data_IF_057101965491
#
_entry.id   IF_057101965491
#
_cell.length_a   1.000
_cell.length_b   1.000
_cell.length_c   1.000
_cell.angle_alpha   90.00
_cell.angle_beta   90.00
_cell.angle_gamma   90.00
#
_symmetry.space_group_name_H-M   'P 1'
#
loop_
_entity.id
_entity.type
_entity.pdbx_description
1 polymer ?
#
# COMPACT_ATOMS: atom_id res chain seq x y z
N UNK A 1 -24.93 18.66 42.01
CA UNK A 1 -23.84 18.93 41.03
C UNK A 1 -22.63 17.56 41.16
N UNK A 2 -22.61 17.03 42.34
CA UNK A 2 -21.87 15.66 42.16
C UNK A 2 -21.88 14.59 41.01
N UNK A 3 -22.88 14.16 40.62
CA UNK A 3 -23.53 13.42 40.18
C UNK A 3 -23.01 13.53 38.15
N UNK A 4 -23.49 14.86 38.33
CA UNK A 4 -23.07 15.23 36.98
C UNK A 4 -21.75 15.29 36.49
N UNK A 5 -20.39 15.79 37.22
CA UNK A 5 -19.10 15.40 37.14
C UNK A 5 -18.91 14.12 37.13
N UNK A 6 -19.24 13.41 38.13
CA UNK A 6 -18.87 12.34 37.86
C UNK A 6 -19.46 11.48 36.10
N UNK A 7 -20.78 11.48 35.97
CA UNK A 7 -21.11 11.10 34.71
C UNK A 7 -20.29 11.93 33.38
N UNK A 8 -19.64 12.69 33.62
CA UNK A 8 -18.96 13.82 32.61
C UNK A 8 -17.49 13.08 32.33
N UNK A 9 -17.16 13.02 33.55
CA UNK A 9 -15.63 12.13 33.97
C UNK A 9 -15.59 10.72 32.67
N UNK A 10 -16.92 9.50 33.19
CA UNK A 10 -16.89 8.66 32.82
C UNK A 10 -16.94 8.53 31.38
N UNK A 11 -18.18 9.71 31.09
CA UNK A 11 -17.81 9.68 29.41
C UNK A 11 -16.34 9.85 28.49
N UNK A 12 -16.22 10.98 28.93
CA UNK A 12 -14.60 11.37 29.13
C UNK A 12 -14.20 10.47 28.87
N UNK A 13 -13.81 9.72 29.66
CA UNK A 13 -12.59 8.82 29.99
C UNK A 13 -13.16 7.18 29.02
N UNK A 14 -14.22 6.95 28.80
CA UNK A 14 -14.43 5.72 27.53
C UNK A 14 -13.99 6.48 26.21
N UNK A 15 -14.70 8.00 25.92
CA UNK A 15 -14.32 8.47 24.74
C UNK A 15 -12.81 8.07 24.32
N UNK A 16 -11.77 8.58 25.55
CA UNK A 16 -10.21 8.44 25.72
C UNK A 16 -10.08 7.18 25.22
N UNK A 17 -10.68 6.15 26.13
CA UNK A 17 -10.40 4.49 26.03
C UNK A 17 -10.90 4.17 24.24
N UNK A 18 -12.17 4.84 23.75
CA UNK A 18 -12.06 4.42 22.41
C UNK A 18 -11.32 5.18 21.54
N UNK A 19 -11.00 6.18 21.47
CA UNK A 19 -9.97 6.97 20.75
C UNK A 19 -8.70 6.07 20.56
N UNK A 20 -7.97 5.50 21.96
CA UNK A 20 -6.92 5.36 22.34
C UNK A 20 -6.89 3.70 21.40
N UNK A 21 -7.79 2.78 21.73
CA UNK A 21 -7.74 1.33 20.37
C UNK A 21 -8.16 1.54 19.01
N UNK A 22 -8.90 2.88 18.89
CA UNK A 22 -8.58 3.20 17.11
C UNK A 22 -7.31 4.09 17.08
N UNK A 23 -6.43 3.95 17.59
CA UNK A 23 -4.96 4.05 17.63
C UNK A 23 -3.98 3.36 17.46
N UNK A 24 -4.15 2.02 17.10
CA UNK A 24 -3.96 1.04 17.47
C UNK A 24 -3.23 0.95 15.87
N UNK A 25 -1.50 1.82 15.83
CA UNK A 25 -1.34 2.05 14.21
C UNK A 25 -0.29 0.74 13.91
N UNK A 26 -1.31 -0.14 13.15
CA UNK A 26 -0.74 -1.34 12.56
C UNK A 26 0.48 -0.88 11.26
N UNK A 27 1.28 -1.42 11.66
CA UNK A 27 2.64 -1.44 11.14
C UNK A 27 2.31 -2.23 10.04
N UNK A 28 2.63 -2.00 8.57
CA UNK A 28 2.62 -2.68 7.29
C UNK A 28 3.34 -2.03 6.55
N UNK A 29 3.66 -2.20 5.29
CA UNK A 29 4.54 -1.63 4.26
C UNK A 29 3.60 -0.26 3.92
N UNK A 30 4.80 0.30 3.48
CA UNK A 30 4.34 1.92 2.90
C UNK A 30 3.53 1.75 1.67
N UNK A 31 2.56 1.71 1.40
CA UNK A 31 1.80 1.58 0.23
C UNK A 31 1.68 2.85 -0.52
N UNK A 32 2.50 2.49 -1.83
CA UNK A 32 1.84 3.65 -2.81
C UNK A 32 1.22 2.98 -4.24
N UNK A 33 0.62 3.60 -4.85
CA UNK A 33 0.34 3.02 -6.33
C UNK A 33 1.12 3.82 -7.67
N UNK A 34 1.22 3.11 -8.26
CA UNK A 34 1.10 3.26 -9.79
C UNK A 34 0.14 4.93 -10.35
N UNK A 35 0.73 5.72 -10.26
CA UNK A 35 -0.21 7.24 -10.81
C UNK A 35 0.23 7.45 -12.57
N UNK A 36 1.36 6.95 -12.87
CA UNK A 36 1.62 7.17 -14.47
C UNK A 36 2.27 6.16 -14.71
N UNK A 37 2.22 5.29 -16.03
CA UNK A 37 3.41 4.07 -16.33
C UNK A 37 4.40 4.11 -16.50
N UNK A 38 5.52 3.22 -15.19
CA UNK A 38 6.37 3.47 -14.81
C UNK A 38 7.50 2.80 -15.86
N UNK A 39 8.13 3.71 -16.58
CA UNK A 39 9.35 3.43 -17.65
C UNK A 39 10.53 3.43 -16.97
N UNK A 40 11.74 2.97 -18.16
CA UNK A 40 12.95 3.10 -18.50
C UNK A 40 13.46 4.74 -18.38
N UNK A 41 12.52 5.37 -18.86
CA UNK A 41 13.02 6.93 -18.46
C UNK A 41 12.45 7.96 -17.64
N UNK A 42 11.73 7.10 -17.08
CA UNK A 42 10.67 7.44 -15.89
C UNK A 42 10.35 6.31 -14.77
N UNK A 43 11.50 5.50 -14.22
CA UNK A 43 11.44 5.11 -13.17
C UNK A 43 10.97 4.90 -11.39
N UNK A 44 10.17 4.43 -11.38
CA UNK A 44 9.91 4.22 -9.50
C UNK A 44 11.11 4.45 -8.61
N UNK A 45 11.21 5.80 -7.77
CA UNK A 45 12.77 6.08 -7.13
C UNK A 45 11.84 5.41 -5.80
N UNK A 46 12.76 4.27 -5.44
CA UNK A 46 12.74 3.69 -3.88
C UNK A 46 14.16 4.13 -3.14
N UNK A 47 13.64 5.65 -2.46
CA UNK A 47 14.27 6.19 -1.39
C UNK A 47 15.48 5.19 -0.80
N UNK A 48 14.73 4.36 0.01
CA UNK A 48 15.52 3.40 1.05
C UNK A 48 14.92 2.31 0.78
N UNK A 49 15.68 1.42 0.45
CA UNK A 49 15.40 -0.05 -0.23
C UNK A 49 15.36 -0.90 0.81
N UNK A 50 15.94 -0.59 2.14
CA UNK A 50 15.14 -1.55 3.66
C UNK A 50 13.90 -0.85 4.00
N UNK A 51 13.30 0.08 3.67
CA UNK A 51 12.02 0.33 4.04
C UNK A 51 10.85 -0.44 3.47
N UNK A 52 10.29 -1.47 4.06
CA UNK A 52 9.06 -1.82 3.72
C UNK A 52 7.86 -1.35 3.11
N UNK A 53 8.09 -1.46 1.27
CA UNK A 53 7.54 -0.17 0.63
C UNK A 53 6.81 -1.18 -0.42
N UNK A 54 5.58 -1.50 -0.57
CA UNK A 54 4.62 -1.97 -1.58
C UNK A 54 3.95 -0.97 -2.71
N UNK A 55 4.48 -1.33 -3.67
CA UNK A 55 3.78 -0.15 -4.84
C UNK A 55 2.75 -1.56 -5.93
N UNK A 56 1.71 -0.89 -5.58
CA UNK A 56 0.54 -0.94 -6.27
C UNK A 56 0.87 -0.76 -7.79
N UNK A 57 0.95 -1.53 -9.18
CA UNK A 57 1.33 -1.24 -10.29
C UNK A 57 0.44 -2.45 -11.30
N UNK A 58 0.35 -2.07 -12.29
CA UNK A 58 -0.29 -2.98 -13.89
C UNK A 58 0.82 -3.04 -14.21
N UNK A 59 0.77 -4.20 -15.46
CA UNK A 59 0.98 -4.66 -16.45
C UNK A 59 -0.22 -4.36 -17.70
N UNK A 60 0.38 -2.94 -18.54
CA UNK A 60 -0.68 -2.88 -19.26
C UNK A 60 -1.26 -3.33 -20.42
N UNK A 61 -0.06 -3.95 -20.80
CA UNK A 61 0.57 -4.44 -22.02
C UNK A 61 1.63 -5.34 -22.59
N UNK A 62 1.25 -6.21 -23.33
CA UNK A 62 2.02 -7.32 -23.67
C UNK A 62 3.25 -6.89 -23.87
N UNK A 63 3.62 -5.65 -23.70
CA UNK A 63 5.41 -5.31 -23.89
C UNK A 63 5.63 -4.58 -22.60
N UNK A 64 4.83 -4.23 -21.90
CA UNK A 64 4.79 -3.34 -20.37
C UNK A 64 5.80 -4.08 -19.87
N UNK A 65 6.66 -3.29 -19.77
CA UNK A 65 8.27 -3.25 -18.40
C UNK A 65 8.14 -2.37 -17.51
N UNK A 66 7.55 -2.51 -16.43
CA UNK A 66 7.85 -1.64 -15.06
C UNK A 66 9.37 -1.38 -14.31
N UNK A 67 9.99 -0.47 -14.24
CA UNK A 67 11.31 0.05 -13.61
C UNK A 67 11.13 0.63 -12.27
N UNK A 68 11.83 -0.04 -11.48
CA UNK A 68 12.02 0.58 -10.03
C UNK A 68 13.68 0.74 -10.00
N UNK A 69 14.46 2.04 -9.10
CA UNK A 69 15.50 1.65 -8.83
C UNK A 69 15.69 2.53 -7.33
N UNK A 70 16.97 2.03 -6.97
CA UNK A 70 17.24 2.65 -5.86
C UNK A 70 18.80 2.56 -5.35
N UNK A 71 19.26 3.00 -4.40
CA UNK A 71 20.71 3.19 -4.25
C UNK A 71 20.68 1.92 -3.35
N UNK A 72 22.14 1.03 -3.27
CA UNK A 72 22.43 -0.20 -2.16
C UNK A 72 23.58 0.31 -2.27
N UNK A 73 23.82 -0.07 -1.33
CA UNK A 73 25.28 -0.65 -0.47
C UNK A 73 25.74 -1.91 -0.83
N UNK A 74 27.19 -1.92 -0.71
CA UNK A 74 27.76 -3.27 -0.96
C UNK A 74 27.87 -4.35 0.89
N UNK A 75 27.21 -5.65 0.65
CA UNK A 75 26.92 -6.57 1.59
C UNK A 75 25.71 -6.23 2.16
N UNK A 76 24.96 -5.21 1.70
CA UNK A 76 23.58 -5.06 2.38
C UNK A 76 22.16 -5.84 1.63
N UNK A 77 21.67 -6.96 2.37
CA UNK A 77 20.74 -7.23 1.89
C UNK A 77 19.45 -7.27 1.78
N UNK A 78 18.64 -6.48 0.67
CA UNK A 78 17.29 -6.20 0.27
C UNK A 78 16.39 -7.49 -0.20
N UNK A 79 15.07 -7.35 0.22
CA UNK A 79 14.24 -8.47 0.25
C UNK A 79 13.32 -7.56 -1.14
N UNK A 80 13.17 -8.56 -2.05
CA UNK A 80 12.11 -8.51 -3.45
C UNK A 80 11.37 -9.38 -3.37
N UNK A 81 9.91 -8.88 -2.99
CA UNK A 81 9.07 -9.65 -3.74
C UNK A 81 7.48 -9.11 -4.59
N UNK A 82 7.00 -10.05 -5.05
CA UNK A 82 5.77 -10.01 -5.90
C UNK A 82 4.57 -10.94 -5.36
N UNK A 83 3.72 -9.88 -5.40
CA UNK A 83 2.28 -10.76 -4.80
C UNK A 83 1.35 -10.08 -5.88
N UNK A 84 0.05 -11.04 -6.18
CA UNK A 84 -0.72 -10.72 -6.66
C UNK A 84 -1.85 -10.62 -6.22
N UNK A 85 -2.75 -9.83 -6.30
CA UNK A 85 -3.87 -9.82 -5.63
C UNK A 85 -4.97 -10.61 -6.37
N UNK A 86 -5.39 -10.93 -5.47
CA UNK A 86 -6.74 -12.21 -5.58
C UNK A 86 -7.97 -11.33 -6.42
N UNK A 87 -7.76 -11.14 -7.90
CA UNK A 87 -8.94 -10.55 -8.73
C UNK A 87 -9.27 -11.85 -9.84
N UNK A 88 -10.63 -12.11 -10.28
CA UNK A 88 -10.57 -12.75 -11.16
C UNK A 88 -10.01 -12.65 -12.18
N UNK A 89 -9.62 -13.81 -12.40
CA UNK A 89 -8.74 -14.14 -13.95
C UNK A 89 -6.99 -13.42 -14.11
N UNK A 90 -6.95 -13.60 -12.87
CA UNK A 90 -5.68 -13.38 -12.31
C UNK A 90 -4.66 -14.87 -11.58
N UNK A 91 -5.71 -15.36 -11.45
CA UNK A 91 -5.01 -17.11 -10.61
C UNK A 91 -3.73 -17.63 -11.12
N UNK A 92 -3.83 -17.17 -12.55
CA UNK A 92 -2.02 -17.68 -12.96
C UNK A 92 -1.35 -17.08 -13.73
N UNK A 93 -1.56 -15.57 -13.63
CA UNK A 93 -0.93 -14.11 -13.61
C UNK A 93 0.92 -14.19 -12.82
N UNK A 94 1.71 -14.91 -13.57
CA UNK A 94 3.25 -14.82 -12.91
C UNK A 94 3.94 -14.22 -13.60
N UNK A 95 4.05 -12.35 -13.65
CA UNK A 95 4.73 -11.68 -13.98
C UNK A 95 6.49 -11.94 -13.12
N UNK A 96 7.27 -12.41 -14.22
CA UNK A 96 8.74 -12.00 -13.96
C UNK A 96 9.02 -10.52 -13.33
N UNK A 97 10.48 -10.86 -12.14
CA UNK A 97 11.11 -9.89 -11.67
C UNK A 97 12.72 -10.08 -11.77
N UNK A 98 13.65 -9.19 -12.52
CA UNK A 98 14.93 -8.91 -13.03
C UNK A 98 15.87 -8.06 -11.75
N UNK A 99 16.01 -8.12 -10.91
CA UNK A 99 17.22 -7.06 -10.37
C UNK A 99 18.48 -6.85 -11.54
N UNK A 100 19.01 -5.64 -11.66
CA UNK A 100 20.10 -5.25 -12.68
C UNK A 100 20.95 -3.98 -12.03
N UNK A 101 22.42 -4.52 -12.15
CA UNK A 101 23.16 -3.54 -10.98
C UNK A 101 24.42 -3.61 -11.06
N UNK A 102 25.48 -3.47 -10.31
CA UNK A 102 26.69 -3.31 -10.43
C UNK A 102 27.35 -4.59 -9.36
N UNK A 103 28.20 -5.47 -10.31
CA UNK A 103 29.13 -6.42 -9.35
C UNK A 103 27.78 -7.76 -9.62
N UNK A 104 26.89 -7.98 -10.26
CA UNK A 104 25.61 -8.92 -10.56
C UNK A 104 26.27 -9.64 -11.78
N UNK A 105 25.97 -11.16 -11.94
CA UNK A 105 26.73 -12.15 -12.68
C UNK A 105 25.90 -11.38 -14.42
N UNK A 106 26.58 -11.79 -15.53
CA UNK A 106 26.48 -11.33 -16.69
C UNK A 106 24.85 -12.20 -16.94
N UNK A 107 23.78 -11.56 -17.67
CA UNK A 107 22.44 -12.35 -17.60
C UNK A 107 22.05 -11.90 -19.01
N UNK A 108 21.62 -13.30 -19.78
CA UNK A 108 20.86 -13.12 -21.04
C UNK A 108 19.04 -12.52 -20.45
N UNK A 109 19.03 -11.28 -20.92
CA UNK A 109 17.46 -10.35 -20.84
C UNK A 109 17.06 -10.35 -22.08
N UNK A 110 15.47 -10.31 -21.61
CA UNK A 110 14.39 -9.95 -23.11
C UNK A 110 14.49 -9.35 -23.45
N UNK A 111 14.94 -8.76 -24.99
CA UNK A 111 14.96 -7.63 -25.71
C UNK A 111 13.98 -6.06 -25.41
N UNK A 112 13.00 -6.40 -24.77
CA UNK A 112 11.90 -5.18 -23.90
C UNK A 112 12.63 -5.10 -22.94
N UNK A 113 13.41 -5.81 -22.25
CA UNK A 113 13.87 -5.26 -21.07
C UNK A 113 15.60 -4.16 -21.09
N UNK A 114 14.52 -2.91 -20.82
CA UNK A 114 16.00 -1.85 -21.07
C UNK A 114 16.92 -2.07 -20.00
N UNK A 115 18.22 -2.13 -20.22
CA UNK A 115 19.34 -2.85 -19.44
C UNK A 115 20.91 -1.98 -19.69
N UNK A 116 21.40 -0.89 -18.86
CA UNK A 116 22.98 -0.58 -18.90
C UNK A 116 23.80 -1.37 -19.47
N UNK A 117 24.65 -1.06 -20.60
CA UNK A 117 25.70 -1.93 -20.96
C UNK A 117 26.89 -2.03 -19.47
N UNK A 118 27.23 -3.04 -19.17
CA UNK A 118 28.30 -3.48 -18.13
C UNK A 118 27.05 -3.69 -16.75
N UNK A 119 25.64 -3.91 -16.84
CA UNK A 119 25.16 -3.98 -15.71
C UNK A 119 25.32 -5.54 -15.64
N UNK A 120 25.08 -6.29 -14.42
CA UNK A 120 25.13 -7.42 -14.47
C UNK A 120 23.58 -7.50 -14.14
N UNK A 121 22.98 -8.99 -13.84
CA UNK A 121 21.63 -8.96 -13.79
C UNK A 121 21.45 -10.24 -12.93
N UNK A 122 20.42 -10.51 -12.01
CA UNK A 122 19.60 -11.37 -11.04
C UNK A 122 18.45 -11.61 -11.87
N UNK A 123 17.62 -12.54 -12.65
CA UNK A 123 16.37 -13.00 -12.89
C UNK A 123 16.13 -13.58 -11.59
N UNK A 124 14.82 -13.10 -11.15
CA UNK A 124 14.11 -14.08 -10.22
C UNK A 124 12.82 -14.52 -10.97
N UNK A 125 12.82 -16.01 -10.59
CA UNK A 125 11.42 -16.79 -11.68
C UNK A 125 10.03 -16.61 -10.42
N UNK A 126 9.41 -16.66 -10.86
CA UNK A 126 7.95 -16.71 -10.14
C UNK A 126 7.52 -17.97 -9.98
N UNK A 127 6.72 -18.35 -8.81
CA UNK A 127 6.22 -19.94 -8.74
C UNK A 127 4.99 -19.97 -9.69
N UNK A 128 5.30 -20.48 -10.94
CA UNK A 128 3.85 -20.88 -11.74
C UNK A 128 2.88 -21.85 -10.98
N UNK A 129 1.62 -21.99 -11.76
CA UNK A 129 0.80 -22.40 -11.12
C UNK A 129 -0.05 -21.90 -9.80
N UNK A 130 -0.53 -23.00 -9.29
CA UNK A 130 -0.87 -22.79 -7.83
C UNK A 130 -0.27 -22.41 -7.09
N UNK A 131 -0.22 -20.69 -6.55
CA UNK A 131 0.62 -20.17 -5.48
C UNK A 131 0.31 -20.53 -4.67
N UNK A 132 1.30 -20.09 -3.11
CA UNK A 132 0.89 -19.80 -1.72
C UNK A 132 -0.22 -18.60 -1.80
N UNK A 133 -1.09 -18.29 -0.96
CA UNK A 133 -1.92 -17.37 -0.72
C UNK A 133 -1.80 -16.86 1.01
N UNK A 134 -1.91 -15.64 0.77
CA UNK A 134 -1.61 -14.49 2.42
C UNK A 134 -2.82 -13.76 1.92
N UNK A 135 -2.97 -13.68 3.79
CA UNK A 135 -4.64 -12.54 4.16
C UNK A 135 -3.33 -11.07 4.28
N UNK A 136 -3.48 -10.23 3.86
CA UNK A 136 -2.86 -8.64 4.23
C UNK A 136 -3.67 -8.21 5.37
N UNK A 137 -4.00 -7.97 6.70
CA UNK A 137 -4.60 -7.30 7.54
C UNK A 137 -4.62 -5.85 7.43
N UNK A 138 -4.10 -5.08 6.86
CA UNK A 138 -4.21 -3.69 6.51
C UNK A 138 -5.08 -2.92 5.18
N UNK A 139 -4.87 -4.03 4.35
CA UNK A 139 -5.75 -4.04 3.11
C UNK A 139 -6.34 -4.40 2.93
N UNK A 140 -6.86 -5.55 4.37
CA UNK A 140 -7.96 -6.20 3.99
C UNK A 140 -7.96 -7.67 2.92
N UNK A 141 -7.19 -8.06 1.68
CA UNK A 141 -7.06 -8.10 0.87
C UNK A 141 -6.53 -9.74 0.70
N UNK A 142 -6.82 -10.05 0.04
CA UNK A 142 -5.88 -11.58 0.29
C UNK A 142 -4.93 -11.50 -1.27
N UNK A 143 -3.89 -12.01 -1.57
CA UNK A 143 -2.92 -12.41 -2.18
C UNK A 143 -2.38 -13.50 -2.88
N UNK A 144 -2.06 -14.22 -4.16
CA UNK A 144 -0.74 -14.96 -4.33
C UNK A 144 0.49 -14.80 -4.17
N UNK A 145 0.81 -15.76 -3.93
CA UNK A 145 2.78 -15.09 -3.38
C UNK A 145 3.45 -15.83 -4.21
N UNK A 146 3.93 -15.05 -5.22
CA UNK A 146 4.84 -15.62 -6.47
C UNK A 146 5.53 -15.09 -6.02
N UNK A 147 6.70 -14.73 -5.53
CA UNK A 147 8.10 -14.16 -5.16
C UNK A 147 8.15 -14.08 -4.27
N UNK A 148 9.69 -14.34 -3.09
CA UNK A 148 10.35 -13.98 -2.25
C UNK A 148 11.32 -13.80 -2.63
N UNK A 149 12.80 -13.09 -2.39
CA UNK A 149 13.90 -13.71 -1.94
C UNK A 149 14.68 -12.34 -1.09
N UNK A 150 15.52 -12.62 -0.87
CA UNK A 150 16.80 -12.23 -0.06
C UNK A 150 17.99 -11.64 -0.62
N UNK A 151 18.47 -10.53 -1.63
CA UNK A 151 19.76 -10.47 -2.03
C UNK A 151 20.49 -9.82 -1.74
N UNK A 152 21.60 -10.20 -1.63
CA UNK A 152 23.11 -9.34 -0.73
C UNK A 152 23.43 -8.68 -2.16
N UNK A 153 23.35 -7.39 -1.94
CA UNK A 153 23.97 -6.28 -2.85
C UNK A 153 26.00 -6.62 -3.18
N UNK A 154 25.99 -7.04 -4.25
CA UNK A 154 27.72 -7.11 -4.69
C UNK A 154 28.21 -5.87 -4.32
N UNK A 155 28.23 -4.71 -4.75
CA UNK A 155 29.06 -3.70 -4.92
C UNK A 155 27.92 -2.50 -4.27
N UNK A 156 28.74 -1.44 -3.86
CA UNK A 156 27.84 -0.06 -3.91
C UNK A 156 27.35 0.65 -5.68
N UNK A 157 25.99 1.06 -5.52
CA UNK A 157 25.67 1.93 -6.41
C UNK A 157 23.88 1.80 -6.70
N UNK A 158 23.75 2.35 -8.37
CA UNK A 158 22.62 2.18 -8.69
C UNK A 158 22.00 0.81 -9.13
N UNK A 159 20.73 0.30 -8.76
CA UNK A 159 20.16 -1.09 -8.58
C UNK A 159 19.17 -0.96 -9.41
N UNK A 160 18.19 -1.46 -10.55
CA UNK A 160 17.29 -1.03 -11.26
C UNK A 160 16.53 -2.96 -11.02
N UNK A 161 15.34 -2.94 -10.25
CA UNK A 161 14.33 -3.79 -10.68
C UNK A 161 13.31 -3.55 -11.93
N UNK A 162 13.13 -4.44 -12.94
CA UNK A 162 12.39 -4.78 -13.95
C UNK A 162 11.27 -5.54 -13.59
N UNK A 163 9.76 -5.69 -13.90
CA UNK A 163 8.69 -6.44 -13.73
C UNK A 163 8.39 -6.94 -15.22
N UNK A 164 7.85 -7.66 -15.71
CA UNK A 164 7.26 -7.82 -16.95
C UNK A 164 6.93 -8.94 -16.98
N UNK A 165 5.88 -9.51 -17.81
CA UNK A 165 5.27 -10.79 -18.30
C UNK A 165 5.88 -11.75 -19.00
N UNK A 166 6.35 -12.36 -19.27
CA UNK A 166 6.83 -13.50 -20.20
C UNK A 166 6.26 -13.36 -21.52
N UNK A 167 5.48 -14.14 -20.92
CA UNK A 167 4.04 -13.91 -22.06
C UNK A 167 3.07 -12.88 -22.79
N UNK A 168 3.21 -12.11 -22.02
CA UNK A 168 2.76 -10.60 -22.49
C UNK A 168 1.32 -10.72 -21.60
N UNK A 169 1.03 -11.29 -21.21
CA UNK A 169 0.08 -11.37 -20.49
C UNK A 169 -0.32 -10.06 -19.28
N UNK A 170 -1.50 -9.58 -19.04
CA UNK A 170 -1.72 -7.81 -18.99
C UNK A 170 -2.42 -8.10 -17.03
N UNK A 171 -1.97 -7.53 -16.31
CA UNK A 171 -2.42 -8.13 -14.56
C UNK A 171 -1.93 -6.72 -13.69
N UNK A 172 -2.57 -6.95 -12.49
CA UNK A 172 -1.95 -6.25 -11.77
C UNK A 172 -1.23 -6.77 -10.23
N UNK A 173 -0.25 -5.81 -10.07
CA UNK A 173 1.02 -6.88 -8.84
C UNK A 173 0.94 -5.84 -8.00
N UNK A 174 1.70 -6.62 -6.79
CA UNK A 174 2.12 -6.03 -6.17
C UNK A 174 3.70 -6.28 -5.69
N UNK A 175 4.72 -5.06 -6.05
CA UNK A 175 6.09 -5.12 -5.80
C UNK A 175 6.27 -4.59 -4.65
N UNK A 176 6.91 -5.55 -3.84
CA UNK A 176 7.42 -5.35 -2.62
C UNK A 176 8.78 -4.87 -2.31
N UNK A 177 9.26 -4.12 -1.63
CA UNK A 177 11.06 -3.94 -1.24
C UNK A 177 10.75 -3.90 -0.02
N UNK A 178 11.94 -4.42 0.54
CA UNK A 178 12.70 -3.95 1.85
C UNK A 178 11.83 -4.41 2.83
N UNK A 179 12.02 -4.54 4.01
CA UNK A 179 11.17 -5.31 5.49
C UNK A 179 11.14 -4.30 6.29
N UNK A 180 11.73 -3.43 6.96
CA UNK A 180 11.48 -2.88 7.91
C UNK A 180 10.92 -1.84 7.80
N UNK A 181 9.69 -2.38 8.51
CA UNK A 181 8.46 -1.55 8.78
C UNK A 181 8.57 -0.35 9.54
N UNK A 182 8.11 1.05 8.51
CA UNK A 182 8.07 2.50 8.95
C UNK A 182 6.73 2.83 8.86
N UNK A 183 6.07 4.16 9.29
CA UNK A 183 4.72 4.42 9.04
C UNK A 183 4.60 4.91 8.19
N UNK A 184 3.98 5.17 7.08
CA UNK A 184 4.23 6.46 5.40
C UNK A 184 3.36 5.84 4.50
N UNK A 185 3.63 5.91 3.42
CA UNK A 185 2.95 5.63 1.91
C UNK A 185 2.00 6.45 1.75
N UNK A 186 0.79 6.45 0.56
CA UNK A 186 -0.22 7.59 -0.17
C UNK A 186 -1.13 7.34 1.05
N UNK A 187 -1.45 8.72 1.03
CA UNK A 187 -2.63 8.91 1.89
C UNK A 187 -3.87 8.81 1.42
N UNK A 188 -4.12 8.74 0.21
CA UNK A 188 -5.31 8.15 -0.23
C UNK A 188 -5.06 6.57 -0.61
N UNK A 189 -4.52 5.92 0.15
CA UNK A 189 -4.69 4.42 0.20
C UNK A 189 -5.89 3.90 -0.03
N UNK A 190 -6.57 4.36 0.87
CA UNK A 190 -8.07 3.32 1.10
C UNK A 190 -8.47 4.13 0.09
N UNK A 191 -8.87 5.03 -0.60
CA UNK A 191 -9.52 4.89 -2.25
C UNK A 191 -9.30 4.58 -2.75
N UNK A 192 -7.53 4.42 -3.21
CA UNK A 192 -7.33 3.82 -4.39
C UNK A 192 -7.15 2.36 -4.61
N UNK A 193 -7.02 1.77 -3.57
CA UNK A 193 -7.51 0.45 -3.51
C UNK A 193 -8.85 0.07 -4.00
N UNK A 194 -10.01 0.44 -3.61
CA UNK A 194 -10.83 0.03 -4.20
C UNK A 194 -11.19 -0.06 -5.69
N UNK A 195 -9.94 0.98 -6.09
CA UNK A 195 -10.12 0.78 -8.22
C UNK A 195 -9.14 -0.33 -7.99
N UNK A 196 -8.19 -0.74 -7.64
CA UNK A 196 -7.41 -1.27 -7.53
C UNK A 196 -7.51 -2.89 -8.07
N UNK A 197 -8.55 -3.16 -6.97
CA UNK A 197 -9.20 -4.27 -6.83
C UNK A 197 -10.32 -4.61 -7.56
N UNK A 198 -10.59 -3.97 -8.65
CA UNK A 198 -11.32 -4.10 -9.76
C UNK A 198 -10.46 -4.97 -10.97
N UNK A 199 -11.60 -5.47 -11.01
CA UNK A 199 -11.02 -6.38 -12.73
C UNK A 199 -10.48 -5.39 -13.94
N UNK A 200 -9.28 -5.85 -14.09
CA UNK A 200 -8.78 -5.16 -15.82
C UNK A 200 -9.86 -4.78 -16.74
N UNK A 201 -10.31 -3.81 -17.39
CA UNK A 201 -11.02 -3.71 -18.45
C UNK A 201 -12.77 -3.53 -17.88
N UNK A 202 -12.99 -3.63 -16.21
CA UNK A 202 -14.36 -3.32 -15.44
C UNK A 202 -14.28 -1.89 -15.41
N UNK A 203 -15.55 -1.35 -15.95
CA UNK A 203 -16.17 -0.03 -15.52
C UNK A 203 -16.19 0.27 -14.21
N UNK A 204 -15.24 1.10 -13.80
CA UNK A 204 -15.38 1.78 -12.14
C UNK A 204 -16.72 2.34 -12.01
N UNK A 205 -17.16 1.66 -11.31
CA UNK A 205 -18.40 2.60 -10.93
C UNK A 205 -18.09 4.14 -10.09
N UNK A 206 -18.58 5.17 -10.44
CA UNK A 206 -18.32 6.35 -9.26
C UNK A 206 -18.53 6.08 -8.03
N UNK A 207 -17.33 6.62 -6.84
CA UNK A 207 -17.60 6.78 -5.61
C UNK A 207 -19.48 7.08 -5.72
N UNK A 208 -20.43 6.57 -4.85
CA UNK A 208 -21.27 6.93 -4.29
C UNK A 208 -21.21 7.38 -3.24
N UNK A 209 -20.83 8.35 -2.96
CA UNK A 209 -20.67 8.85 -1.49
C UNK A 209 -22.10 8.81 -0.98
N UNK A 210 -22.38 8.07 0.02
CA UNK A 210 -23.48 7.68 1.06
C UNK A 210 -24.03 8.93 1.84
N UNK A 211 -24.62 10.12 1.42
CA UNK A 211 -25.66 10.72 1.68
C UNK A 211 -26.06 10.80 3.01
N UNK A 212 -26.45 9.51 3.18
CA UNK A 212 -27.26 9.18 4.48
C UNK A 212 -26.51 9.32 5.15
N UNK A 213 -25.80 8.30 5.39
CA UNK A 213 -24.20 8.35 6.78
C UNK A 213 -23.84 9.45 6.65
N UNK A 214 -22.92 10.36 5.78
CA UNK A 214 -22.84 11.60 6.85
C UNK A 214 -24.01 12.63 6.99
N UNK A 215 -24.87 12.66 6.47
CA UNK A 215 -26.35 13.31 6.94
C UNK A 215 -26.48 12.43 8.41
N UNK A 216 -26.50 11.36 8.64
CA UNK A 216 -26.68 10.27 9.97
C UNK A 216 -25.69 10.81 11.25
N UNK A 217 -23.96 11.16 10.44
CA UNK A 217 -23.24 11.37 11.12
C UNK A 217 -23.28 12.64 11.59
N UNK A 218 -24.29 13.70 10.90
CA UNK A 218 -24.14 14.69 11.41
C UNK A 218 -25.65 15.14 12.31
N UNK A 219 -26.63 14.66 12.10
CA UNK A 219 -27.55 14.14 13.05
C UNK A 219 -27.41 14.04 14.59
N UNK A 220 -26.58 12.97 14.28
CA UNK A 220 -25.78 12.22 15.93
C UNK A 220 -24.98 13.15 16.77
N UNK A 221 -23.96 13.94 15.80
CA UNK A 221 -22.93 15.31 16.39
C UNK A 221 -24.29 16.08 17.13
N UNK A 222 -25.27 16.81 16.27
CA UNK A 222 -26.35 18.14 16.70
C UNK A 222 -27.12 17.22 17.77
N UNK A 223 -27.80 16.00 17.90
CA UNK A 223 -28.09 15.40 19.03
C UNK A 223 -27.74 15.03 20.28
N UNK A 224 -26.02 15.33 20.15
CA UNK A 224 -25.26 15.59 21.36
C UNK A 224 -24.89 17.09 21.75
N UNK A 225 -24.37 17.99 20.77
CA UNK A 225 -24.16 19.06 20.71
C UNK A 225 -25.18 19.75 21.37
N UNK A 226 -26.41 20.10 21.14
CA UNK A 226 -27.75 20.81 21.22
C UNK A 226 -28.37 20.74 22.78
N UNK A 227 -28.42 19.56 23.32
CA UNK A 227 -28.81 19.51 24.63
C UNK A 227 -27.63 19.68 25.67
N UNK A 228 -26.15 19.53 25.35
CA UNK A 228 -24.71 19.99 26.25
C UNK A 228 -25.12 21.48 26.34
N UNK A 229 -25.02 22.84 25.29
CA UNK A 229 -24.75 23.45 24.99
C UNK A 229 -26.58 24.44 25.40
N UNK A 230 -27.87 23.48 25.45
CA UNK A 230 -28.49 24.21 26.45
C UNK A 230 -28.67 23.82 27.87
N UNK A 231 -27.87 22.62 28.29
CA UNK A 231 -27.40 22.68 30.12
C UNK A 231 -26.65 23.50 30.30
N UNK A 232 -25.60 23.86 29.51
CA UNK A 232 -24.60 24.90 29.87
C UNK A 232 -24.82 26.05 29.85
N UNK A 233 -25.67 26.79 29.22
CA UNK A 233 -26.72 27.83 29.38
C UNK A 233 -27.75 28.24 30.54
N UNK A 234 -28.21 26.89 30.77
CA UNK A 234 -29.17 26.79 31.61
C UNK A 234 -28.43 26.90 33.02
N UNK A 235 -27.21 26.32 33.50
CA UNK A 235 -26.74 26.59 34.40
C UNK A 235 -26.14 27.85 34.24
N UNK A 236 -25.32 27.97 33.48
CA UNK A 236 -24.72 29.89 33.57
C UNK A 236 -26.04 30.75 34.29
N UNK A 237 -27.44 30.55 33.41
CA UNK A 237 -28.52 31.55 33.91
C UNK A 237 -29.30 31.13 35.50
N UNK A 238 -29.09 30.58 35.76
CA UNK A 238 -28.95 29.96 37.27
C UNK A 238 -27.76 30.65 38.20
N UNK A 239 -26.74 30.44 37.83
CA UNK A 239 -25.89 31.19 38.60
C UNK A 239 -25.40 32.75 38.13
N UNK A 240 -26.06 33.35 37.73
CA UNK A 240 -26.58 34.87 37.35
C UNK A 240 -27.61 35.55 38.23
N UNK A 241 -28.36 34.56 38.52
CA UNK A 241 -29.41 34.79 39.48
C UNK A 241 -29.31 34.88 40.97
N UNK A 242 -28.42 34.36 41.69
CA UNK A 242 -27.82 34.54 42.74
C UNK A 242 -26.94 36.09 43.08
#
# INVERSE_FOLDING_TARGET
MQYLRYALTRILLLAAVLISIGAATVWAHRPYFEDQDIRPEAPWQVDDPTISTALYATLESAQDVDYYTFQGESGQTILLALTIPQIEGQDLFAPTMVLMGPGLPEADLPRQVNHSRGSGALVLTPVTGPAPTFFEPFSRTAYWDRQEERVSLPADGTYTVAVWHPEGEVGRYVFVVGDRELPGGDPAFALKMRTYWTPIGTPTRPLQIWWPAIAGLGVALLAVALPTLWLVRKVRRSRAAV
#
